data_IF_695861663154
#
_entry.id   IF_695861663154
#
_cell.length_a   1.000
_cell.length_b   1.000
_cell.length_c   1.000
_cell.angle_alpha   90.00
_cell.angle_beta   90.00
_cell.angle_gamma   90.00
#
_symmetry.space_group_name_H-M   'P 1'
#
loop_
_entity.id
_entity.type
_entity.pdbx_description
1 polymer ?
#
# COMPACT_ATOMS: atom_id res chain seq x y z
N UNK A 1 27.99 30.55 -24.48
CA UNK A 1 27.27 30.96 -23.25
C UNK A 1 26.40 29.98 -22.55
N UNK A 2 26.06 30.07 -21.21
CA UNK A 2 26.05 28.93 -20.53
C UNK A 2 24.84 27.79 -20.48
N UNK A 3 24.97 26.70 -19.88
CA UNK A 3 24.27 25.53 -19.54
C UNK A 3 22.68 26.27 -19.10
N UNK A 4 21.73 25.57 -19.71
CA UNK A 4 20.83 24.91 -19.14
C UNK A 4 20.06 24.04 -19.86
N UNK A 5 20.95 22.88 -19.56
CA UNK A 5 20.37 21.59 -19.15
C UNK A 5 19.19 21.83 -18.26
N UNK A 6 17.77 21.22 -18.71
CA UNK A 6 16.47 21.23 -18.14
C UNK A 6 16.89 19.96 -17.31
N UNK A 7 17.18 20.08 -16.38
CA UNK A 7 17.40 18.33 -15.58
C UNK A 7 15.64 18.22 -15.54
N UNK A 8 15.16 17.44 -16.75
CA UNK A 8 13.75 16.65 -16.73
C UNK A 8 14.21 15.67 -15.75
N UNK A 9 13.73 15.92 -14.34
CA UNK A 9 13.17 14.83 -13.50
C UNK A 9 12.29 13.70 -14.02
N UNK A 10 12.73 13.14 -14.96
CA UNK A 10 12.04 11.63 -14.94
C UNK A 10 12.82 10.59 -14.46
N UNK A 11 12.44 10.61 -13.18
CA UNK A 11 12.50 9.41 -12.13
C UNK A 11 12.45 8.00 -13.13
N UNK A 12 13.80 7.39 -12.73
CA UNK A 12 14.17 5.66 -13.47
C UNK A 12 12.55 4.93 -13.19
N UNK A 13 12.16 5.17 -12.30
CA UNK A 13 10.98 4.41 -11.85
C UNK A 13 9.83 4.49 -12.35
N UNK A 14 9.10 3.80 -13.18
CA UNK A 14 7.49 4.22 -13.76
C UNK A 14 6.70 2.88 -13.35
N UNK A 15 5.23 3.18 -12.78
CA UNK A 15 4.40 2.31 -12.62
C UNK A 15 3.06 2.39 -13.39
N UNK A 16 2.46 1.33 -13.95
CA UNK A 16 1.17 1.50 -14.73
C UNK A 16 0.18 2.35 -13.80
N UNK A 17 -0.70 2.73 -14.68
CA UNK A 17 -2.21 3.42 -14.01
C UNK A 17 -3.34 1.91 -14.20
N UNK A 18 -4.13 1.24 -13.51
CA UNK A 18 -5.01 0.85 -13.92
C UNK A 18 -6.25 1.19 -13.10
N UNK A 19 -7.17 1.29 -14.34
CA UNK A 19 -8.44 2.21 -13.48
C UNK A 19 -9.48 0.53 -13.49
N UNK A 20 -9.83 0.60 -12.16
CA UNK A 20 -10.63 -0.55 -11.56
C UNK A 20 -12.20 0.08 -11.49
N UNK A 21 -13.63 -0.43 -11.90
CA UNK A 21 -14.49 -0.02 -12.00
C UNK A 21 -15.44 -0.50 -10.73
N UNK A 22 -15.67 0.55 -9.46
CA UNK A 22 -16.39 -0.64 -8.37
C UNK A 22 -17.26 -0.86 -8.62
N UNK A 23 -18.23 -1.58 -7.63
CA UNK A 23 -19.50 -2.36 -7.78
C UNK A 23 -20.51 -1.03 -7.95
N UNK A 24 -20.53 0.24 -7.29
CA UNK A 24 -21.63 1.44 -6.94
C UNK A 24 -21.23 2.42 -8.62
N UNK A 25 -20.24 2.10 -9.55
CA UNK A 25 -20.30 2.65 -10.74
C UNK A 25 -18.78 3.59 -10.88
N UNK A 26 -18.37 3.91 -9.78
CA UNK A 26 -16.97 4.83 -9.80
C UNK A 26 -15.78 4.52 -10.12
N UNK A 27 -15.12 4.97 -11.00
CA UNK A 27 -13.77 4.66 -10.77
C UNK A 27 -13.00 4.96 -10.32
N UNK A 28 -12.14 3.44 -9.50
CA UNK A 28 -10.50 3.65 -8.58
C UNK A 28 -9.60 3.72 -9.16
N UNK A 29 -8.96 4.46 -9.38
CA UNK A 29 -7.18 4.01 -9.86
C UNK A 29 -6.55 3.84 -9.14
N UNK A 30 -6.18 2.54 -9.30
CA UNK A 30 -4.81 1.64 -9.07
C UNK A 30 -3.75 2.11 -9.74
N UNK A 31 -2.68 1.86 -8.82
CA UNK A 31 -1.15 1.77 -9.77
C UNK A 31 -0.83 0.60 -9.57
N UNK A 32 -0.11 -0.36 -10.47
CA UNK A 32 0.46 -1.39 -10.72
C UNK A 32 2.09 -1.44 -10.15
N UNK A 33 2.17 -1.91 -8.39
CA UNK A 33 3.33 -1.58 -8.07
C UNK A 33 3.91 -3.25 -7.76
N UNK A 34 3.24 -3.76 -8.97
CA UNK A 34 4.49 -5.42 -8.80
C UNK A 34 5.84 -5.68 -9.16
N UNK A 35 6.30 -5.41 -9.82
CA UNK A 35 7.92 -4.35 -10.08
C UNK A 35 8.85 -3.87 -9.04
N UNK A 36 7.75 -2.96 -8.44
CA UNK A 36 8.46 -2.24 -6.86
C UNK A 36 8.37 -3.19 -5.78
N UNK A 37 7.48 -4.36 -5.45
CA UNK A 37 7.08 -4.66 -4.28
C UNK A 37 8.26 -5.94 -4.41
N UNK A 38 8.51 -6.39 -5.59
CA UNK A 38 9.62 -7.20 -6.60
C UNK A 38 11.01 -6.70 -5.85
N UNK A 39 11.26 -5.52 -6.05
CA UNK A 39 12.74 -4.42 -5.82
C UNK A 39 12.46 -4.48 -4.45
N UNK A 40 11.27 -4.21 -3.46
CA UNK A 40 11.56 -3.63 -2.03
C UNK A 40 12.27 -4.93 -1.32
N UNK A 41 12.46 -4.57 0.07
CA UNK A 41 12.61 -5.28 1.07
C UNK A 41 11.44 -5.55 1.63
N UNK A 42 10.86 -6.80 1.78
CA UNK A 42 10.06 -6.52 2.49
C UNK A 42 10.16 -6.99 4.14
N UNK A 43 9.77 -5.76 4.99
CA UNK A 43 9.08 -5.47 6.51
C UNK A 43 8.71 -6.87 6.98
N UNK A 44 9.57 -7.44 7.77
CA UNK A 44 9.26 -8.95 8.84
C UNK A 44 8.43 -8.34 10.11
N UNK A 45 6.87 -7.71 10.15
CA UNK A 45 5.91 -7.77 11.40
C UNK A 45 5.19 -8.14 10.97
N UNK A 46 5.73 -9.11 11.91
CA UNK A 46 4.60 -10.73 11.64
C UNK A 46 3.14 -9.65 12.70
N UNK A 47 1.97 -10.39 11.50
CA UNK A 47 0.69 -10.06 12.15
C UNK A 47 0.00 -11.22 13.09
N UNK A 48 -0.35 -10.77 14.33
CA UNK A 48 -0.76 -11.98 15.26
C UNK A 48 -1.83 -13.08 14.14
N UNK A 49 -1.91 -14.38 14.59
CA UNK A 49 -2.47 -14.85 14.23
C UNK A 49 -3.97 -14.60 14.94
N UNK A 50 -4.77 -14.89 15.01
CA UNK A 50 -6.34 -14.92 15.27
C UNK A 50 -6.64 -15.14 16.82
N UNK A 51 -6.11 -16.59 17.03
CA UNK A 51 -6.35 -17.10 18.06
C UNK A 51 -5.47 -16.43 19.08
N UNK A 52 -3.82 -15.35 18.58
CA UNK A 52 -3.19 -14.73 19.85
C UNK A 52 -4.25 -13.18 19.98
N UNK A 53 -5.09 -13.01 19.01
CA UNK A 53 -5.82 -11.63 19.26
C UNK A 53 -6.93 -12.19 20.25
N UNK A 54 -7.41 -13.13 19.80
CA UNK A 54 -8.57 -13.67 20.89
C UNK A 54 -8.58 -14.18 22.50
N UNK A 55 -7.01 -14.67 21.90
CA UNK A 55 -6.46 -14.81 23.79
C UNK A 55 -6.21 -13.70 24.42
N UNK A 56 -5.73 -11.87 23.68
CA UNK A 56 -5.64 -10.82 24.06
C UNK A 56 -6.77 -10.27 24.02
N UNK A 57 -7.91 -10.31 23.87
CA UNK A 57 -8.73 -9.88 24.82
C UNK A 57 -10.23 -10.72 25.44
N UNK A 58 -9.76 -12.02 25.62
CA UNK A 58 -10.10 -12.74 27.04
C UNK A 58 -10.53 -12.30 27.71
N UNK A 59 -11.84 -11.87 28.24
CA UNK A 59 -11.92 -12.04 29.61
C UNK A 59 -12.22 -9.73 29.66
N UNK A 60 -12.15 -9.14 28.96
CA UNK A 60 -12.29 -7.91 28.29
C UNK A 60 -14.12 -7.95 28.56
N UNK A 61 -14.46 -6.70 29.62
CA UNK A 61 -15.75 -6.22 29.71
C UNK A 61 -16.54 -5.75 28.49
N UNK A 62 -15.75 -4.71 28.00
CA UNK A 62 -15.96 -3.76 26.86
C UNK A 62 -14.42 -4.01 26.07
N UNK A 63 -15.03 -4.21 24.31
CA UNK A 63 -14.18 -3.88 23.26
C UNK A 63 -15.02 -2.96 22.40
N UNK A 64 -14.11 -1.91 21.65
CA UNK A 64 -14.58 -1.32 20.66
C UNK A 64 -13.75 -0.77 19.27
N UNK A 65 -13.94 -1.32 18.56
CA UNK A 65 -13.66 -1.31 16.99
C UNK A 65 -13.57 0.25 16.48
N UNK A 66 -11.82 0.04 16.13
CA UNK A 66 -11.97 1.48 15.26
C UNK A 66 -11.57 1.06 13.83
N UNK A 67 -12.02 1.92 12.97
CA UNK A 67 -11.08 1.65 11.23
C UNK A 67 -10.08 2.52 11.29
#
# INVERSE_FOLDING_TARGET
MRESSSLSITTLWVANIVPVRKKNGEIRICVDFRNLNQASLKDNYPLPIMDQVLQAVTGSEMLSMLD
#
